data_IF_663020253584
#
_entry.id   IF_663020253584
#
_cell.length_a   1.000
_cell.length_b   1.000
_cell.length_c   1.000
_cell.angle_alpha   90.00
_cell.angle_beta   90.00
_cell.angle_gamma   90.00
#
_symmetry.space_group_name_H-M   'P 1'
#
loop_
_entity.id
_entity.type
_entity.pdbx_description
1 polymer ?
#
# COMPACT_ATOMS: atom_id res chain seq x y z
N UNK A 1 32.06 4.65 -19.05
CA UNK A 1 30.75 4.21 -18.34
C UNK A 1 29.84 5.75 -18.36
N UNK A 2 28.54 5.51 -19.03
CA UNK A 2 27.53 6.24 -19.40
C UNK A 2 27.42 7.25 -18.14
N UNK A 3 27.63 8.84 -17.84
CA UNK A 3 26.94 9.34 -17.32
C UNK A 3 25.77 9.48 -16.57
N UNK A 4 24.55 8.89 -17.74
CA UNK A 4 22.93 8.42 -17.62
C UNK A 4 23.00 7.55 -16.49
N UNK A 5 23.80 6.30 -16.98
CA UNK A 5 23.83 4.80 -15.63
C UNK A 5 24.18 5.37 -14.77
N UNK A 6 25.23 5.79 -14.38
CA UNK A 6 26.13 6.49 -13.25
C UNK A 6 24.42 7.11 -11.95
N UNK A 7 23.81 8.16 -12.53
CA UNK A 7 22.72 9.09 -12.21
C UNK A 7 21.53 8.38 -12.31
N UNK A 8 21.03 7.06 -13.00
CA UNK A 8 20.31 6.12 -12.88
C UNK A 8 20.46 5.13 -11.27
N UNK A 9 21.79 4.79 -11.42
CA UNK A 9 21.95 4.20 -10.50
C UNK A 9 22.47 4.75 -8.83
N UNK A 10 22.53 5.92 -8.99
CA UNK A 10 22.49 6.66 -7.63
C UNK A 10 20.99 6.84 -7.09
N UNK A 11 20.32 7.09 -7.83
CA UNK A 11 18.72 7.41 -7.67
C UNK A 11 18.42 5.67 -7.46
N UNK A 12 18.63 4.99 -7.71
CA UNK A 12 18.15 3.27 -7.30
C UNK A 12 18.79 3.60 -6.10
N UNK A 13 20.28 3.39 -5.42
CA UNK A 13 21.01 3.06 -4.76
C UNK A 13 20.18 3.83 -3.67
N UNK A 14 19.66 5.64 -3.92
CA UNK A 14 19.41 6.41 -2.87
C UNK A 14 17.64 5.88 -2.12
N UNK A 15 17.38 5.18 -2.61
CA UNK A 15 16.22 4.77 -2.54
C UNK A 15 16.49 2.86 -1.64
N UNK A 16 17.82 2.95 -1.78
CA UNK A 16 18.11 1.40 -0.49
C UNK A 16 18.33 2.28 1.31
N UNK A 17 18.46 3.09 0.89
CA UNK A 17 18.66 3.46 2.39
C UNK A 17 17.14 3.64 3.06
N UNK A 18 16.96 2.69 3.70
CA UNK A 18 15.45 2.18 4.96
C UNK A 18 16.15 3.92 5.81
N UNK A 19 15.33 5.24 5.54
CA UNK A 19 15.11 6.11 6.68
C UNK A 19 14.42 5.37 7.48
N UNK A 20 14.50 4.70 8.60
CA UNK A 20 13.04 4.67 9.44
C UNK A 20 12.63 5.61 9.84
N UNK A 21 10.84 5.26 9.42
CA UNK A 21 9.85 5.83 10.16
C UNK A 21 9.15 4.78 10.65
N UNK A 22 8.20 5.16 11.56
CA UNK A 22 7.23 4.42 12.18
C UNK A 22 6.00 5.22 12.18
N UNK A 23 4.65 4.22 11.66
CA UNK A 23 3.31 4.48 12.42
C UNK A 23 2.76 3.46 13.77
N UNK A 24 2.80 4.53 14.82
CA UNK A 24 2.04 3.79 15.77
C UNK A 24 1.79 2.57 15.51
N UNK A 25 0.77 2.77 14.67
CA UNK A 25 -0.70 1.99 14.15
C UNK A 25 -0.12 0.72 13.66
N UNK A 26 1.21 0.75 13.37
CA UNK A 26 1.85 -0.80 12.66
C UNK A 26 2.40 -1.67 13.45
N UNK A 27 1.96 -1.20 14.64
CA UNK A 27 2.29 -2.37 16.18
C UNK A 27 1.33 -3.47 15.38
N UNK A 28 -0.10 -3.17 15.21
CA UNK A 28 -1.37 -4.40 15.29
C UNK A 28 -0.82 -4.89 14.13
N UNK A 29 -1.15 -6.48 14.03
CA UNK A 29 -1.65 -7.28 12.85
C UNK A 29 0.11 -7.34 12.11
N UNK A 30 -0.38 -7.34 11.09
CA UNK A 30 0.70 -7.62 9.76
C UNK A 30 1.00 -5.62 9.81
N UNK A 31 1.00 -5.27 10.48
CA UNK A 31 1.57 -4.14 9.96
C UNK A 31 0.28 -2.93 9.47
N UNK A 32 0.70 -2.07 8.98
CA UNK A 32 -0.18 -0.74 8.33
C UNK A 32 -0.41 -1.61 6.69
N UNK A 33 -1.54 -1.75 6.33
CA UNK A 33 -1.55 -1.92 5.57
C UNK A 33 -1.35 -1.04 3.99
N UNK A 34 -0.76 -1.38 3.45
CA UNK A 34 -0.03 -0.19 2.06
C UNK A 34 -1.63 0.04 1.13
N UNK A 35 -1.64 1.25 1.02
CA UNK A 35 -2.93 1.18 -0.44
C UNK A 35 -1.40 2.27 -1.82
N UNK A 36 -1.39 0.79 -2.48
CA UNK A 36 -0.49 0.52 -3.55
C UNK A 36 -1.42 0.30 -4.68
N UNK A 37 -0.66 1.60 -5.53
CA UNK A 37 -1.44 2.03 -7.09
C UNK A 37 0.34 2.33 -7.71
N UNK A 38 -0.03 2.71 -8.77
CA UNK A 38 0.67 3.67 -9.42
C UNK A 38 0.57 5.35 -9.16
N UNK A 39 1.62 5.87 -9.45
CA UNK A 39 1.54 7.14 -8.48
C UNK A 39 0.27 8.40 -9.44
N UNK A 40 -0.14 7.75 -10.71
CA UNK A 40 -1.34 8.30 -11.38
C UNK A 40 -2.67 7.98 -10.56
N UNK A 41 -2.85 6.93 -10.01
CA UNK A 41 -4.18 6.54 -9.46
C UNK A 41 -3.99 6.88 -7.97
N UNK A 42 -3.22 6.76 -6.97
CA UNK A 42 -2.99 7.60 -6.13
C UNK A 42 -3.30 8.95 -6.00
N UNK A 43 -2.74 10.01 -7.10
CA UNK A 43 -3.15 11.37 -7.21
C UNK A 43 -4.59 11.60 -7.68
N UNK A 44 -5.16 10.85 -7.90
CA UNK A 44 -6.62 10.75 -7.76
C UNK A 44 -7.51 10.15 -6.59
N UNK A 45 -6.85 10.17 -5.66
CA UNK A 45 -7.54 9.53 -3.93
C UNK A 45 -7.46 8.15 -4.52
N UNK A 46 -6.62 7.51 -4.69
CA UNK A 46 -6.37 6.33 -4.74
C UNK A 46 -7.57 5.47 -5.51
N UNK A 47 -8.08 6.25 -6.52
CA UNK A 47 -9.05 5.04 -7.65
C UNK A 47 -8.64 4.79 -8.35
N UNK A 48 -8.85 3.45 -8.95
CA UNK A 48 -8.25 2.75 -9.94
C UNK A 48 -9.21 1.88 -10.74
N UNK A 49 -10.38 1.31 -10.20
CA UNK A 49 -10.84 0.50 -9.92
C UNK A 49 -12.02 0.36 -11.93
N UNK A 50 -12.17 1.32 -12.45
CA UNK A 50 -12.44 1.83 -13.62
C UNK A 50 -11.63 2.56 -14.29
N UNK A 51 -10.11 2.87 -14.45
CA UNK A 51 -9.40 3.76 -14.92
C UNK A 51 -8.65 2.45 -16.27
N UNK A 52 -8.51 3.01 -17.90
CA UNK A 52 -7.66 2.33 -18.19
C UNK A 52 -6.55 2.71 -18.69
N UNK A 53 -5.54 2.85 -19.10
CA UNK A 53 -4.37 3.71 -19.51
C UNK A 53 -3.33 2.74 -20.93
N UNK A 54 -3.16 4.15 -21.82
CA UNK A 54 -2.35 3.22 -22.69
C UNK A 54 -0.94 3.38 -22.31
N UNK A 55 -0.54 4.02 -21.35
CA UNK A 55 0.71 4.34 -20.80
C UNK A 55 1.13 3.69 -19.17
N UNK A 56 0.03 3.62 -18.28
CA UNK A 56 -0.01 3.48 -16.87
C UNK A 56 -0.30 1.75 -17.03
N UNK A 57 0.84 1.20 -16.11
CA UNK A 57 -0.12 0.28 -15.49
C UNK A 57 -1.25 0.25 -14.43
N UNK A 58 -1.93 -0.23 -14.03
CA UNK A 58 -3.19 -0.46 -13.60
C UNK A 58 -2.79 -1.55 -12.48
N UNK A 59 -2.58 -1.35 -11.50
CA UNK A 59 -1.83 -2.68 -10.26
C UNK A 59 -3.33 -3.55 -9.93
N UNK A 60 -4.64 -2.17 -9.73
CA UNK A 60 -5.77 -2.39 -8.74
C UNK A 60 -6.96 -2.93 -9.76
N UNK A 61 -6.86 -2.80 -10.82
CA UNK A 61 -7.61 -4.13 -12.07
C UNK A 61 -7.10 -4.24 -13.06
N UNK A 62 -6.40 -5.67 -13.03
CA UNK A 62 -5.58 -5.88 -14.45
C UNK A 62 -6.85 -6.01 -15.85
N UNK A 63 -8.33 -6.07 -15.40
CA UNK A 63 -9.22 -6.17 -16.51
C UNK A 63 -9.28 -4.65 -17.47
N UNK A 64 -9.00 -3.29 -16.71
CA UNK A 64 -8.20 -2.49 -17.43
C UNK A 64 -7.03 -2.26 -18.34
N UNK A 65 -6.19 -2.91 -17.93
CA UNK A 65 -4.80 -3.18 -18.91
C UNK A 65 -4.86 -3.30 -20.25
N UNK A 66 -6.58 -3.16 -21.09
CA UNK A 66 -6.66 -3.79 -22.52
C UNK A 66 -6.34 -2.78 -23.14
N UNK A 67 -5.94 -1.73 -22.59
CA UNK A 67 -5.55 -0.54 -23.71
C UNK A 67 -4.47 -0.24 -23.63
N UNK A 68 -3.03 -0.74 -23.61
CA UNK A 68 -2.00 -0.84 -23.82
C UNK A 68 -1.59 -1.03 -25.81
N UNK A 69 -0.54 -0.12 -26.08
CA UNK A 69 -0.39 -0.43 -27.23
C UNK A 69 0.43 -1.43 -27.47
N UNK A 70 0.39 -2.35 -28.89
CA UNK A 70 0.88 -2.91 -30.01
C UNK A 70 2.37 -3.09 -29.52
N UNK A 71 3.12 -4.14 -29.58
CA UNK A 71 4.19 -4.06 -29.89
C UNK A 71 5.61 -2.76 -28.86
N UNK A 72 4.97 -2.42 -27.68
CA UNK A 72 5.33 -1.70 -26.67
C UNK A 72 5.15 -2.65 -25.04
N UNK A 73 6.26 -2.57 -24.64
CA UNK A 73 6.69 -3.00 -23.06
C UNK A 73 6.58 -1.61 -21.97
N UNK A 74 5.71 -2.00 -21.39
CA UNK A 74 5.57 -0.54 -20.58
C UNK A 74 6.39 -0.78 -18.78
N UNK A 75 7.17 -0.03 -18.77
CA UNK A 75 7.58 -0.36 -17.28
C UNK A 75 6.85 0.25 -16.53
N UNK A 76 6.97 0.34 -15.03
CA UNK A 76 6.35 1.54 -13.92
C UNK A 76 6.83 0.71 -13.12
N UNK A 77 7.62 2.23 -12.68
CA UNK A 77 8.72 2.28 -11.11
C UNK A 77 8.36 3.68 -9.94
N UNK A 78 7.61 3.06 -9.04
CA UNK A 78 7.44 4.10 -8.44
C UNK A 78 8.06 4.02 -6.78
N UNK A 79 8.43 5.04 -6.34
CA UNK A 79 8.32 4.85 -4.76
C UNK A 79 7.79 5.84 -3.65
N UNK A 80 7.90 5.68 -2.78
CA UNK A 80 6.70 7.03 -2.07
C UNK A 80 7.77 7.49 -0.71
N UNK A 81 7.77 8.83 -0.40
CA UNK A 81 8.28 9.59 0.90
C UNK A 81 7.29 9.73 1.37
N UNK A 82 6.89 9.06 2.81
CA UNK A 82 5.86 9.80 3.48
C UNK A 82 6.58 10.46 5.33
N UNK A 83 5.95 11.56 5.57
CA UNK A 83 6.35 12.09 6.63
C UNK A 83 5.16 12.13 7.28
N UNK A 84 5.17 11.62 8.86
CA UNK A 84 3.98 11.66 9.41
C UNK A 84 4.70 12.23 11.14
N UNK A 85 3.64 12.64 11.61
CA UNK A 85 3.80 13.59 12.95
C UNK A 85 2.56 12.75 13.83
N UNK A 86 3.30 11.99 14.55
CA UNK A 86 2.23 11.23 15.46
C UNK A 86 2.03 12.21 16.56
N UNK A 87 0.49 12.35 17.51
CA UNK A 87 0.32 13.44 18.37
C UNK A 87 -0.40 12.13 19.33
N UNK A 88 -0.02 12.09 20.70
CA UNK A 88 -0.96 11.33 21.78
C UNK A 88 -0.60 12.55 23.14
N UNK A 89 -1.71 13.28 23.48
CA UNK A 89 -1.51 14.34 24.50
C UNK A 89 -0.92 15.40 23.63
N UNK A 90 0.10 15.73 24.73
CA UNK A 90 1.04 16.73 24.44
C UNK A 90 1.76 16.43 23.61
N UNK A 91 2.49 14.95 23.59
CA UNK A 91 4.06 14.39 23.29
C UNK A 91 3.23 14.33 21.55
N UNK A 92 4.49 14.83 20.61
CA UNK A 92 4.35 15.07 18.99
C UNK A 92 5.90 14.55 18.73
N UNK A 93 6.07 13.26 17.94
CA UNK A 93 7.09 12.58 17.25
C UNK A 93 6.69 12.82 16.07
N UNK A 94 8.08 13.07 15.06
CA UNK A 94 8.22 13.18 13.92
C UNK A 94 8.54 12.31 12.78
N UNK A 95 8.24 11.51 12.21
CA UNK A 95 9.01 10.47 11.83
C UNK A 95 9.04 10.86 10.07
N UNK A 96 10.23 9.89 9.48
CA UNK A 96 10.29 10.22 7.96
C UNK A 96 10.76 8.41 7.56
N UNK A 97 9.44 8.22 6.69
CA UNK A 97 9.58 7.12 5.71
C UNK A 97 9.84 6.94 4.37
N UNK A 98 10.82 6.54 3.75
CA UNK A 98 11.17 6.15 2.07
C UNK A 98 11.37 4.58 1.93
N UNK A 99 10.04 3.92 0.66
CA UNK A 99 9.75 3.02 0.26
C UNK A 99 9.54 3.24 -1.07
N UNK A 100 10.11 1.68 -1.85
CA UNK A 100 9.30 1.75 -3.04
C UNK A 100 7.96 0.91 -2.97
N UNK A 101 7.46 1.63 -4.11
CA UNK A 101 5.69 1.54 -3.94
C UNK A 101 5.19 0.78 -5.21
N UNK A 102 5.91 0.77 -6.02
CA UNK A 102 5.83 -0.33 -7.26
C UNK A 102 6.65 -0.84 -8.17
N UNK A 103 7.21 -2.33 -8.43
CA UNK A 103 7.59 -2.37 -9.80
C UNK A 103 7.24 -3.04 -10.88
N UNK A 104 6.59 -2.83 -11.92
CA UNK A 104 5.89 -3.48 -12.69
C UNK A 104 6.06 -3.35 -14.56
N UNK A 105 5.81 -4.12 -15.02
CA UNK A 105 5.96 -4.29 -16.08
C UNK A 105 4.78 -4.90 -17.24
N UNK A 106 3.98 -4.23 -18.20
CA UNK A 106 2.96 -5.13 -18.84
C UNK A 106 3.73 -4.79 -20.22
N UNK A 107 2.69 -5.40 -21.10
CA UNK A 107 2.29 -5.80 -22.25
C UNK A 107 1.32 -6.33 -23.15
N UNK A 108 1.06 -6.10 -24.47
CA UNK A 108 0.56 -6.74 -24.90
C UNK A 108 0.63 -8.18 -25.58
N UNK A 109 0.43 -9.28 -25.93
CA UNK A 109 0.70 -10.17 -26.64
C UNK A 109 -0.06 -10.53 -27.45
N UNK A 110 -1.81 -10.38 -27.54
CA UNK A 110 -2.34 -10.38 -28.89
C UNK A 110 -3.51 -9.12 -28.84
N UNK A 111 -4.26 -9.18 -29.98
CA UNK A 111 -5.22 -7.83 -30.16
C UNK A 111 -6.31 -8.49 -28.69
N UNK A 112 -6.45 -9.47 -27.94
CA UNK A 112 -7.47 -9.49 -26.97
C UNK A 112 -6.57 -9.91 -26.13
N UNK A 113 -5.37 -9.64 -25.62
CA UNK A 113 -4.51 -10.86 -24.54
C UNK A 113 -3.62 -9.79 -24.24
N UNK A 114 -3.42 -9.08 -22.74
CA UNK A 114 -2.32 -8.33 -22.28
C UNK A 114 -2.13 -9.14 -20.73
N UNK A 115 -0.60 -8.68 -20.45
CA UNK A 115 0.06 -9.79 -19.35
C UNK A 115 0.78 -8.00 -18.60
N UNK A 116 0.52 -8.51 -17.21
CA UNK A 116 1.58 -7.55 -16.34
C UNK A 116 2.17 -8.30 -15.18
N UNK A 117 2.84 -8.13 -14.63
CA UNK A 117 4.01 -8.81 -13.56
C UNK A 117 4.56 -7.50 -12.88
N UNK A 118 4.44 -7.72 -11.46
CA UNK A 118 4.57 -6.81 -10.48
C UNK A 118 5.02 -7.03 -9.11
N UNK A 119 5.92 -6.44 -8.58
CA UNK A 119 6.23 -7.06 -7.11
C UNK A 119 6.29 -5.05 -6.43
N UNK A 120 5.18 -5.15 -5.15
CA UNK A 120 4.56 -4.41 -4.67
C UNK A 120 4.41 -4.61 -2.97
N UNK A 121 4.39 -3.58 -1.99
CA UNK A 121 4.63 -3.97 -0.66
C UNK A 121 3.07 -4.49 -0.25
N UNK A 122 2.45 -5.00 0.75
CA UNK A 122 1.62 -5.44 0.92
C UNK A 122 1.07 -4.85 2.26
N UNK A 123 2.18 -4.78 3.30
CA UNK A 123 2.01 -3.88 4.63
C UNK A 123 3.55 -3.72 5.04
N UNK A 124 3.28 -2.61 6.04
CA UNK A 124 4.89 -2.33 7.05
C UNK A 124 4.45 -2.23 8.19
N UNK A 125 5.39 -2.84 8.64
CA UNK A 125 5.19 -3.07 10.42
C UNK A 125 6.66 -2.26 10.60
N UNK A 126 6.89 -1.48 10.83
CA UNK A 126 7.61 -0.19 11.06
C UNK A 126 7.35 0.78 11.96
N UNK A 127 7.78 0.59 13.72
CA UNK A 127 7.54 1.52 14.45
C UNK A 127 8.51 1.70 15.97
N UNK A 128 8.08 2.33 16.26
CA UNK A 128 9.53 2.95 17.82
C UNK A 128 8.34 3.39 19.01
N UNK A 129 7.86 2.51 19.92
CA UNK A 129 7.11 3.08 20.71
C UNK A 129 7.96 2.93 22.22
N UNK A 130 7.69 3.59 23.60
CA UNK A 130 7.81 4.34 24.11
C UNK A 130 6.89 4.01 25.23
N UNK A 131 6.86 2.81 26.23
CA UNK A 131 5.60 3.02 27.39
C UNK A 131 6.37 2.75 28.79
N UNK A 132 5.53 2.54 29.26
CA UNK A 132 6.02 2.06 30.87
C UNK A 132 5.29 1.04 31.36
N UNK A 133 5.61 0.09 32.51
CA UNK A 133 4.94 -1.16 32.93
C UNK A 133 5.54 -0.95 34.00
N UNK A 134 4.27 -1.51 35.24
CA UNK A 134 4.52 -1.41 36.68
C UNK A 134 4.87 -2.65 36.92
N UNK A 135 6.12 -2.88 38.29
CA UNK A 135 6.51 -4.29 38.63
C UNK A 135 5.40 -4.33 39.61
N UNK A 136 5.05 -5.82 39.37
CA UNK A 136 3.61 -6.14 39.65
C UNK A 136 4.01 -6.53 41.33
N UNK A 137 3.03 -5.74 42.62
CA UNK A 137 3.32 -5.71 43.84
C UNK A 137 3.84 -4.25 44.43
N UNK A 138 4.76 -2.87 43.72
CA UNK A 138 4.96 -2.19 43.32
C UNK A 138 4.45 -1.21 43.00
N UNK A 139 4.62 0.10 43.29
CA UNK A 139 4.43 1.46 42.54
C UNK A 139 5.49 2.36 41.37
N UNK A 140 6.74 0.84 41.40
CA UNK A 140 7.68 1.44 40.50
C UNK A 140 6.92 1.28 39.05
N UNK A 141 7.95 1.89 38.24
CA UNK A 141 7.37 1.81 36.71
C UNK A 141 8.89 1.70 35.69
N UNK A 142 9.21 0.99 35.20
CA UNK A 142 10.22 0.97 34.14
C UNK A 142 10.25 1.01 32.93
N UNK A 143 10.62 1.69 32.33
CA UNK A 143 10.43 1.78 30.74
C UNK A 143 10.39 0.60 30.11
N UNK A 144 9.63 0.57 29.16
CA UNK A 144 9.39 -0.57 27.81
C UNK A 144 9.62 0.25 26.36
N UNK A 145 10.79 -0.24 25.52
CA UNK A 145 10.78 0.08 24.54
C UNK A 145 10.33 -1.11 23.30
N UNK A 146 9.18 -0.90 22.72
CA UNK A 146 8.50 -1.70 21.51
C UNK A 146 9.08 -1.16 20.13
N UNK A 147 9.97 -2.15 19.29
CA UNK A 147 10.24 -1.78 18.33
C UNK A 147 9.65 -2.74 16.88
N UNK A 148 9.32 -2.46 15.94
CA UNK A 148 9.15 -3.00 14.81
C UNK A 148 10.09 -2.68 13.89
N UNK A 149 10.25 -4.09 12.91
CA UNK A 149 10.53 -3.68 11.25
C UNK A 149 9.85 -5.07 10.80
N UNK A 150 9.92 -4.35 9.18
CA UNK A 150 9.21 -5.33 7.89
C UNK A 150 8.43 -4.97 7.60
N UNK A 151 7.64 -6.58 7.33
CA UNK A 151 6.67 -6.16 6.32
C UNK A 151 5.97 -7.34 5.38
N UNK A 152 4.88 -7.11 4.29
CA UNK A 152 5.22 -8.55 3.60
C UNK A 152 5.05 -7.78 2.23
N UNK A 153 5.26 -8.13 1.04
CA UNK A 153 5.50 -8.17 -0.15
C UNK A 153 4.68 -8.63 -1.16
N UNK A 154 4.01 -8.51 -2.15
CA UNK A 154 3.98 -9.30 -3.14
C UNK A 154 4.35 -9.52 -4.63
N UNK A 155 4.47 -10.25 -5.09
CA UNK A 155 4.91 -10.62 -6.12
C UNK A 155 3.46 -11.06 -7.27
N UNK A 156 2.95 -10.47 -7.81
CA UNK A 156 1.87 -10.82 -8.40
C UNK A 156 1.99 -10.53 -10.44
N UNK A 157 1.37 -11.76 -11.17
CA UNK A 157 1.10 -11.94 -12.27
C UNK A 157 -0.60 -11.43 -12.78
N UNK A 158 -0.67 -10.69 -13.48
CA UNK A 158 -1.90 -10.42 -14.38
C UNK A 158 -2.12 -10.48 -15.61
N UNK A 159 -3.34 -11.06 -15.98
CA UNK A 159 -3.71 -11.36 -17.25
C UNK A 159 -5.26 -10.77 -17.71
N UNK A 160 -5.53 -10.22 -18.90
CA UNK A 160 -6.11 -9.78 -18.98
C UNK A 160 -6.84 -10.11 -20.31
N UNK A 161 -8.45 -10.53 -20.70
CA UNK A 161 -8.89 -10.80 -21.80
C UNK A 161 -10.08 -9.86 -22.14
N UNK A 162 -10.02 -9.66 -23.68
CA UNK A 162 -11.24 -8.82 -24.49
C UNK A 162 -11.84 -9.76 -24.40
N UNK A 163 -12.80 -9.80 -24.07
CA UNK A 163 -14.59 -10.54 -24.22
C UNK A 163 -14.84 -10.33 -25.62
N UNK A 164 -15.27 -9.00 -25.57
CA UNK A 164 -16.12 -8.13 -26.38
C UNK A 164 -15.35 -7.01 -26.46
N UNK A 165 -15.80 -6.37 -27.67
CA UNK A 165 -15.27 -5.03 -28.21
C UNK A 165 -14.91 -3.48 -26.63
N UNK A 166 -16.38 -3.87 -25.93
CA UNK A 166 -16.35 -2.80 -24.73
C UNK A 166 -16.45 -3.54 -23.37
N UNK A 167 -16.30 -4.54 -23.51
CA UNK A 167 -15.89 -5.84 -22.10
C UNK A 167 -14.32 -6.49 -22.32
N UNK A 168 -14.16 -6.65 -20.96
CA UNK A 168 -12.47 -7.19 -20.44
C UNK A 168 -12.91 -7.40 -18.95
N UNK A 169 -11.99 -8.79 -19.00
CA UNK A 169 -12.16 -9.82 -18.05
C UNK A 169 -10.92 -9.56 -17.82
N UNK A 170 -10.05 -9.80 -16.04
CA UNK A 170 -9.27 -10.03 -15.93
C UNK A 170 -9.03 -11.03 -14.32
N UNK A 171 -7.81 -11.41 -14.66
CA UNK A 171 -7.54 -12.42 -13.54
C UNK A 171 -6.17 -11.84 -12.56
N UNK A 172 -5.96 -11.93 -11.93
CA UNK A 172 -4.80 -11.47 -10.95
C UNK A 172 -4.24 -12.70 -10.04
N UNK A 173 -2.75 -13.51 -9.86
CA UNK A 173 -2.19 -14.35 -8.84
C UNK A 173 -0.97 -13.57 -8.23
N UNK A 174 -1.38 -13.89 -7.39
CA UNK A 174 -0.26 -12.91 -6.48
C UNK A 174 0.49 -13.84 -5.29
N UNK A 175 1.64 -14.00 -5.15
CA UNK A 175 2.71 -14.71 -3.96
C UNK A 175 2.72 -13.75 -2.85
N UNK A 176 2.26 -13.73 -1.95
CA UNK A 176 2.40 -12.63 -0.92
C UNK A 176 3.89 -13.41 -0.14
N UNK A 177 4.34 -12.29 0.88
CA UNK A 177 5.79 -13.06 1.61
C UNK A 177 6.64 -11.95 1.93
N UNK A 178 7.66 -12.38 3.05
CA UNK A 178 8.37 -11.23 4.14
C UNK A 178 8.21 -11.50 5.09
N UNK A 179 8.72 -10.66 6.45
CA UNK A 179 9.17 -11.19 7.78
C UNK A 179 8.49 -9.90 8.60
N UNK A 180 8.24 -10.04 9.24
CA UNK A 180 8.02 -8.92 10.79
C UNK A 180 8.85 -9.26 11.77
N UNK A 181 9.79 -8.25 12.10
CA UNK A 181 10.26 -8.75 13.48
C UNK A 181 9.79 -7.54 14.59
N UNK A 182 9.80 -8.18 16.07
CA UNK A 182 9.16 -7.24 16.78
C UNK A 182 10.15 -7.34 18.15
N UNK A 183 10.40 -6.28 18.43
CA UNK A 183 11.49 -6.56 19.84
C UNK A 183 10.74 -5.66 20.84
N UNK A 184 10.53 -6.17 22.19
CA UNK A 184 10.69 -5.62 23.20
C UNK A 184 11.84 -5.50 24.32
N UNK A 185 11.96 -4.54 24.38
CA UNK A 185 13.20 -4.30 25.80
C UNK A 185 12.42 -3.40 26.76
N UNK A 186 12.74 -4.77 27.61
CA UNK A 186 12.60 -4.36 29.14
C UNK A 186 13.82 -3.27 30.17
N UNK A 187 14.06 -2.45 30.56
CA UNK A 187 15.08 -1.58 31.04
C UNK A 187 14.51 -1.53 32.48
N UNK A 188 14.81 -2.41 33.15
CA UNK A 188 14.45 -2.55 35.03
C UNK A 188 16.00 -1.80 35.34
N UNK A 189 17.07 -1.87 34.86
CA UNK A 189 18.03 -0.63 35.58
C UNK A 189 18.51 -0.71 37.03
N UNK A 190 18.53 -2.08 37.39
CA UNK A 190 18.60 -2.36 38.83
C UNK A 190 19.44 -3.04 39.02
N UNK A 191 20.21 -2.85 40.32
CA UNK A 191 21.80 -4.05 40.17
C UNK A 191 21.19 -5.61 40.78
N UNK A 192 20.06 -5.82 40.81
CA UNK A 192 19.04 -6.88 41.23
C UNK A 192 18.77 -7.99 40.12
N UNK A 193 18.09 -7.05 39.34
CA UNK A 193 17.10 -7.24 38.25
C UNK A 193 17.66 -6.86 37.06
N UNK A 194 17.89 -7.97 35.91
CA UNK A 194 18.26 -8.10 34.33
C UNK A 194 17.60 -7.26 33.51
N UNK A 195 18.03 -6.45 32.96
CA UNK A 195 17.25 -5.88 31.74
C UNK A 195 16.54 -7.44 30.68
N UNK A 196 15.59 -7.27 30.15
CA UNK A 196 15.42 -8.22 29.19
C UNK A 196 14.58 -7.82 27.63
N UNK A 197 14.95 -8.73 26.75
CA UNK A 197 14.93 -8.48 25.74
C UNK A 197 13.88 -9.62 25.03
N UNK A 198 12.95 -9.61 24.37
CA UNK A 198 12.18 -10.67 23.95
C UNK A 198 11.84 -10.02 22.35
N UNK A 199 12.71 -10.71 21.46
CA UNK A 199 12.70 -10.33 20.24
C UNK A 199 11.43 -11.59 19.40
N UNK A 200 11.03 -11.67 18.48
CA UNK A 200 9.62 -12.02 18.05
C UNK A 200 10.06 -11.70 16.57
N UNK A 201 10.55 -12.56 15.73
CA UNK A 201 10.43 -12.78 14.26
C UNK A 201 9.87 -13.77 13.54
N UNK A 202 8.75 -13.56 12.14
CA UNK A 202 7.59 -13.61 11.94
C UNK A 202 7.93 -14.35 10.34
N UNK A 203 8.06 -14.86 10.10
CA UNK A 203 8.05 -15.23 8.50
C UNK A 203 6.67 -15.73 7.65
N UNK A 204 5.94 -14.74 6.78
CA UNK A 204 5.25 -15.51 6.51
C UNK A 204 4.99 -15.62 4.65
N UNK A 205 4.06 -16.40 4.16
CA UNK A 205 4.30 -16.45 3.02
C UNK A 205 2.49 -17.45 2.78
N UNK A 206 1.99 -16.74 1.24
CA UNK A 206 0.66 -17.27 1.14
C UNK A 206 0.28 -16.55 -0.37
N UNK A 207 -0.30 -17.58 -1.19
CA UNK A 207 -0.96 -17.70 -2.59
C UNK A 207 -2.69 -16.53 -2.65
N UNK A 208 -2.36 -15.75 -2.88
CA UNK A 208 -3.96 -14.95 -3.43
C UNK A 208 -4.04 -15.31 -4.77
N UNK A 209 -5.40 -14.67 -4.95
CA UNK A 209 -5.91 -14.68 -6.51
C UNK A 209 -7.08 -13.14 -6.63
N UNK A 210 -7.12 -13.09 -7.65
CA UNK A 210 -8.44 -11.49 -7.52
C UNK A 210 -8.70 -12.02 -9.49
N UNK A 211 -10.04 -11.86 -9.38
CA UNK A 211 -11.30 -11.99 -10.55
C UNK A 211 -11.30 -10.49 -10.76
N UNK A 212 -11.87 -9.44 -11.97
CA UNK A 212 -11.71 -8.38 -12.26
C UNK A 212 -12.30 -8.14 -13.76
N UNK A 213 -13.42 -7.62 -13.71
CA UNK A 213 -13.65 -7.02 -15.13
C UNK A 213 -13.76 -5.41 -15.19
N UNK A 214 -13.86 -5.08 -16.29
CA UNK A 214 -14.22 -4.17 -17.16
C UNK A 214 -14.78 -3.67 -18.23
N UNK A 215 -15.62 -2.64 -17.98
CA UNK A 215 -16.56 -2.08 -19.25
C UNK A 215 -16.05 -1.16 -19.28
N UNK A 216 -16.06 -0.41 -20.77
CA UNK A 216 -16.04 0.77 -21.63
C UNK A 216 -16.93 1.06 -22.73
N UNK A 217 -17.69 2.29 -22.66
CA UNK A 217 -18.93 2.77 -23.67
C UNK A 217 -18.78 3.97 -24.43
N UNK A 218 -17.50 4.00 -25.30
CA UNK A 218 -17.57 5.31 -25.48
C UNK A 218 -18.97 6.15 -26.55
N UNK A 219 -19.08 7.38 -26.29
CA UNK A 219 -20.29 7.98 -26.99
C UNK A 219 -20.10 8.09 -28.28
N UNK A 220 -20.95 8.81 -29.14
CA UNK A 220 -21.21 9.37 -30.51
C UNK A 220 -19.89 10.14 -30.74
N UNK A 221 -19.83 10.79 -30.22
CA UNK A 221 -18.74 11.66 -30.40
C UNK A 221 -17.32 11.04 -30.37
N UNK A 222 -17.24 10.19 -29.94
CA UNK A 222 -15.67 9.29 -29.47
C UNK A 222 -15.00 10.37 -28.75
N UNK A 223 -15.57 10.79 -28.33
CA UNK A 223 -14.57 12.04 -27.34
C UNK A 223 -15.07 11.86 -25.40
N UNK A 224 -16.47 11.11 -25.95
CA UNK A 224 -16.57 10.87 -24.09
C UNK A 224 -16.60 9.76 -23.75
N UNK A 225 -16.62 9.23 -22.71
CA UNK A 225 -16.78 7.60 -22.53
C UNK A 225 -16.93 7.14 -21.18
N UNK A 226 -18.40 6.33 -20.51
CA UNK A 226 -18.53 5.97 -19.56
C UNK A 226 -17.89 4.64 -19.10
N UNK A 227 -16.99 4.15 -18.01
CA UNK A 227 -16.47 2.87 -17.69
C UNK A 227 -16.94 2.58 -16.53
N UNK A 228 -17.14 1.26 -16.51
CA UNK A 228 -17.06 0.77 -15.02
C UNK A 228 -16.15 -0.59 -14.92
N UNK A 229 -16.15 -0.56 -13.42
CA UNK A 229 -14.58 -1.79 -13.28
C UNK A 229 -14.85 -1.95 -11.94
N UNK A 230 -15.11 -3.59 -11.93
CA UNK A 230 -14.82 -4.08 -10.22
C UNK A 230 -14.49 -5.42 -10.44
N UNK A 231 -13.57 -5.75 -8.89
CA UNK A 231 -12.19 -6.74 -8.86
C UNK A 231 -13.05 -7.34 -7.35
N UNK A 232 -12.46 -8.90 -7.51
CA UNK A 232 -12.74 -9.54 -6.27
C UNK A 232 -11.76 -10.22 -5.96
N UNK A 233 -11.02 -10.14 -4.33
CA UNK A 233 -10.02 -10.78 -4.20
C UNK A 233 -10.40 -11.86 -3.67
N UNK A 234 -10.07 -13.10 -3.54
CA UNK A 234 -10.04 -14.26 -2.74
C UNK A 234 -9.08 -13.81 -1.11
N UNK A 235 -10.07 -14.61 -0.19
CA UNK A 235 -9.40 -14.97 1.09
C UNK A 235 -8.10 -15.54 1.23
N UNK A 236 -6.91 -14.73 1.48
CA UNK A 236 -5.44 -15.35 1.01
C UNK A 236 -5.21 -15.94 2.97
N UNK A 237 -4.72 -17.22 2.81
CA UNK A 237 -4.34 -17.79 3.71
C UNK A 237 -2.77 -17.66 3.78
N UNK A 238 -1.91 -17.01 4.90
CA UNK A 238 -0.66 -17.11 5.18
C UNK A 238 -0.09 -18.08 6.18
N UNK A 239 0.95 -18.80 5.76
CA UNK A 239 1.56 -19.74 6.99
C UNK A 239 2.79 -19.19 6.58
N UNK A 240 3.59 -20.22 7.59
CA UNK A 240 4.87 -19.41 7.97
C UNK A 240 5.79 -19.76 9.06
N UNK A 241 6.63 -19.99 9.73
CA UNK A 241 7.28 -19.93 10.68
C UNK A 241 7.54 -18.34 11.83
N UNK A 242 7.80 -18.77 13.31
CA UNK A 242 8.20 -18.27 14.24
C UNK A 242 9.54 -18.18 15.01
N UNK A 243 10.40 -17.64 15.55
CA UNK A 243 11.06 -17.57 15.93
C UNK A 243 10.65 -16.97 17.18
N UNK A 244 10.92 -16.96 18.56
CA UNK A 244 10.72 -16.01 19.94
C UNK A 244 12.10 -16.33 20.59
N UNK A 245 13.09 -15.80 20.55
CA UNK A 245 14.20 -15.32 21.44
C UNK A 245 13.83 -14.43 22.93
N UNK A 246 14.68 -14.62 23.97
CA UNK A 246 14.38 -13.96 25.12
C UNK A 246 15.53 -13.95 25.58
N UNK A 247 16.43 -12.71 25.55
CA UNK A 247 17.58 -12.88 26.36
C UNK A 247 17.87 -11.89 27.46
N UNK A 248 18.14 -11.71 28.58
CA UNK A 248 18.95 -11.34 30.11
C UNK A 248 19.85 -10.65 29.41
N UNK A 249 19.92 -8.88 30.27
CA UNK A 249 21.36 -8.65 30.46
C UNK A 249 21.41 -7.80 28.86
N UNK A 250 20.71 -7.42 28.11
CA UNK A 250 20.62 -7.36 26.46
C UNK A 250 21.64 -7.89 26.01
N UNK A 251 21.52 -9.40 25.67
CA UNK A 251 21.48 -9.94 24.55
C UNK A 251 23.34 -11.07 25.04
N UNK A 252 23.34 -10.79 26.38
CA UNK A 252 24.27 -11.71 27.31
C UNK A 252 23.86 -13.28 27.47
N UNK A 253 22.44 -13.52 27.95
CA UNK A 253 22.20 -14.53 28.49
C UNK A 253 21.00 -15.13 27.22
N UNK A 254 21.14 -15.91 26.74
CA UNK A 254 19.39 -16.87 26.02
C UNK A 254 19.03 -17.35 27.21
N UNK A 255 17.78 -17.10 27.65
CA UNK A 255 16.70 -17.73 28.27
C UNK A 255 16.32 -18.70 27.16
N UNK A 256 15.41 -18.44 26.28
CA UNK A 256 14.41 -18.47 25.76
C UNK A 256 14.55 -18.61 24.27
N UNK A 257 14.47 -19.63 23.33
CA UNK A 257 14.72 -20.19 21.85
C UNK A 257 13.76 -21.06 21.21
N UNK A 258 12.29 -20.44 20.59
CA UNK A 258 11.67 -21.12 20.06
C UNK A 258 11.32 -20.91 18.81
N UNK A 259 11.29 -21.75 18.33
CA UNK A 259 10.54 -21.80 16.74
C UNK A 259 8.92 -22.41 17.09
N UNK A 260 8.15 -21.56 16.23
CA UNK A 260 7.22 -22.25 15.94
C UNK A 260 6.17 -22.03 14.56
N UNK A 261 5.37 -22.43 14.18
CA UNK A 261 4.88 -22.47 13.13
C UNK A 261 3.28 -21.53 13.13
N UNK A 262 3.55 -20.50 12.18
CA UNK A 262 2.60 -19.28 12.07
C UNK A 262 1.39 -20.30 10.98
N UNK A 263 -0.16 -20.46 11.85
CA UNK A 263 -1.37 -20.42 11.20
C UNK A 263 -2.49 -19.73 11.42
N UNK A 264 -3.45 -20.03 10.47
CA UNK A 264 -4.65 -19.18 10.53
C UNK A 264 -4.23 -18.13 10.64
N UNK A 265 -3.40 -17.38 9.96
CA UNK A 265 -3.43 -15.91 9.19
C UNK A 265 -4.00 -15.52 8.39
N UNK A 266 -4.62 -14.91 7.67
CA UNK A 266 -5.39 -13.95 6.70
C UNK A 266 -5.13 -12.78 6.16
N UNK A 267 -5.21 -12.52 5.12
CA UNK A 267 -5.61 -11.67 4.31
C UNK A 267 -7.03 -11.32 4.16
N UNK A 268 -7.76 -10.61 4.05
CA UNK A 268 -9.10 -10.12 3.81
C UNK A 268 -9.71 -10.37 2.53
N UNK A 269 -10.68 -11.25 1.94
CA UNK A 269 -11.46 -10.71 0.94
C UNK A 269 -11.82 -9.73 1.21
N UNK A 270 -12.03 -9.72 -0.50
CA UNK A 270 -12.05 -7.78 -0.86
C UNK A 270 -12.72 -7.42 -2.10
N UNK A 271 -14.11 -6.77 -1.88
CA UNK A 271 -14.50 -6.50 -3.30
C UNK A 271 -14.32 -4.90 -3.48
N UNK A 272 -14.24 -4.14 -4.63
CA UNK A 272 -14.47 -2.85 -4.78
C UNK A 272 -15.15 -3.01 -6.57
N UNK A 273 -15.62 -1.98 -6.65
CA UNK A 273 -16.62 -1.18 -7.97
C UNK A 273 -16.11 -0.13 -8.18
N UNK A 274 -15.95 0.41 -8.95
CA UNK A 274 -15.81 1.66 -9.72
C UNK A 274 -16.41 2.21 -10.76
N UNK A 275 -16.31 3.41 -10.85
CA UNK A 275 -17.01 4.41 -12.39
C UNK A 275 -16.28 5.38 -12.96
N UNK A 276 -16.03 5.56 -14.13
CA UNK A 276 -15.25 6.64 -14.65
C UNK A 276 -15.90 7.24 -15.82
N UNK A 277 -16.29 8.71 -16.10
CA UNK A 277 -16.63 9.50 -16.80
C UNK A 277 -15.75 10.27 -17.63
N UNK A 278 -15.48 10.06 -18.87
CA UNK A 278 -14.24 10.69 -19.44
C UNK A 278 -15.30 11.70 -19.94
N UNK A 279 -15.28 13.23 -20.59
CA UNK A 279 -15.56 14.38 -20.82
C UNK A 279 -15.21 14.77 -22.14
N UNK A 280 -15.22 14.74 -23.11
CA UNK A 280 -14.55 15.43 -24.45
C UNK A 280 -12.91 15.27 -24.44
N UNK A 281 -12.15 14.15 -24.07
CA UNK A 281 -11.03 13.78 -24.24
C UNK A 281 -9.83 14.68 -23.07
N UNK A 282 -10.87 15.38 -21.91
CA UNK A 282 -10.33 17.08 -21.44
C UNK A 282 -10.09 16.30 -19.84
N UNK A 283 -11.73 16.12 -19.50
CA UNK A 283 -12.25 15.63 -18.03
C UNK A 283 -12.20 14.38 -17.66
N UNK A 284 -11.78 13.61 -16.63
CA UNK A 284 -11.69 12.41 -16.22
C UNK A 284 -12.03 13.10 -14.89
N UNK A 285 -13.43 12.29 -14.85
CA UNK A 285 -14.20 12.14 -13.04
C UNK A 285 -14.23 10.34 -12.98
N UNK A 286 -13.78 10.04 -11.67
CA UNK A 286 -13.59 8.61 -11.13
C UNK A 286 -13.89 8.93 -9.78
N UNK A 287 -15.10 7.58 -9.27
CA UNK A 287 -15.62 7.27 -7.96
C UNK A 287 -15.28 5.73 -7.93
N UNK A 288 -14.43 5.10 -6.61
CA UNK A 288 -14.45 3.82 -6.23
C UNK A 288 -14.92 3.32 -4.95
N UNK A 289 -15.54 2.30 -4.93
CA UNK A 289 -16.08 1.93 -3.60
C UNK A 289 -15.26 0.42 -3.34
N UNK A 290 -14.81 0.38 -1.96
CA UNK A 290 -13.90 -0.82 -1.96
C UNK A 290 -14.57 -1.23 -0.54
N UNK A 291 -14.87 -2.73 -0.04
CA UNK A 291 -14.81 -3.68 1.33
C UNK A 291 -13.53 -4.55 1.00
N UNK A 292 -13.67 -4.12 2.31
CA UNK A 292 -12.34 -5.15 3.25
C UNK A 292 -12.93 -5.78 4.66
N UNK A 293 -13.01 -7.54 3.88
CA UNK A 293 -14.10 -8.08 5.19
C UNK A 293 -12.64 -8.85 6.31
N UNK A 294 -12.54 -7.88 7.05
CA UNK A 294 -11.44 -8.36 8.30
C UNK A 294 -12.43 -9.29 9.51
N UNK A 295 -13.47 -9.00 9.43
CA UNK A 295 -14.26 -9.70 10.81
C UNK A 295 -13.66 -11.45 10.47
N UNK A 296 -13.98 -11.72 12.22
CA UNK A 296 -13.62 -13.34 12.09
C UNK A 296 -11.94 -13.38 11.79
N UNK A 297 -11.09 -12.06 11.48
CA UNK A 297 -9.36 -12.55 11.27
C UNK A 297 -8.92 -12.36 12.22
N UNK A 298 -8.17 -13.20 13.24
CA UNK A 298 -7.38 -13.31 14.15
C UNK A 298 -5.63 -13.37 13.91
N UNK A 299 -4.83 -12.58 14.26
CA UNK A 299 -3.30 -12.65 13.96
C UNK A 299 -3.00 -13.00 15.74
N UNK A 300 -1.95 -13.63 15.52
CA UNK A 300 -1.35 -14.49 16.67
C UNK A 300 -0.93 -13.77 18.12
N UNK A 301 -0.71 -11.77 17.81
CA UNK A 301 -0.09 -11.09 18.29
C UNK A 301 -0.45 -9.94 18.89
N UNK A 302 -1.98 -9.93 18.81
CA UNK A 302 -3.44 -8.84 19.01
C UNK A 302 -4.68 -9.44 19.59
N UNK A 303 -4.59 -9.17 20.34
CA UNK A 303 -5.73 -9.39 21.37
C UNK A 303 -7.45 -8.30 20.79
N UNK A 304 -6.88 -7.59 19.35
CA UNK A 304 -8.43 -6.60 18.95
C UNK A 304 -8.81 -7.58 18.46
N UNK A 305 -10.36 -6.85 18.36
CA UNK A 305 -11.50 -7.42 17.36
C UNK A 305 -11.17 -6.48 15.99
N UNK A 306 -11.04 -7.28 15.16
CA UNK A 306 -11.03 -6.34 13.26
C UNK A 306 -12.67 -6.45 13.14
N UNK A 307 -12.71 -5.31 12.12
CA UNK A 307 -13.90 -4.82 11.53
C UNK A 307 -14.11 -4.75 10.07
N UNK A 308 -15.25 -4.61 8.93
CA UNK A 308 -15.03 -4.57 8.26
C UNK A 308 -14.64 -3.22 7.99
N UNK A 309 -13.85 -3.00 6.78
CA UNK A 309 -13.19 -1.78 6.75
C UNK A 309 -13.81 -1.22 5.02
N UNK A 310 -14.27 0.05 4.37
CA UNK A 310 -15.13 0.41 3.53
C UNK A 310 -13.97 1.93 3.59
N UNK A 311 -13.09 2.27 1.60
CA UNK A 311 -12.85 2.43 1.47
C UNK A 311 -13.78 3.54 0.10
N UNK A 312 -13.78 5.16 0.64
CA UNK A 312 -14.23 5.66 -0.68
C UNK A 312 -13.57 6.55 -1.28
N UNK A 313 -13.20 6.68 -2.80
CA UNK A 313 -12.48 7.68 -3.45
C UNK A 313 -13.24 7.97 -4.45
N UNK A 314 -12.29 9.49 -4.39
CA UNK A 314 -13.09 10.53 -5.98
C UNK A 314 -12.17 11.15 -6.45
N UNK A 315 -11.92 11.32 -7.68
CA UNK A 315 -10.88 11.70 -8.24
C UNK A 315 -10.82 12.50 -9.37
N UNK A 316 -10.30 13.33 -9.89
CA UNK A 316 -10.59 14.23 -11.03
C UNK A 316 -9.29 14.52 -11.51
N UNK A 317 -9.48 14.08 -13.01
CA UNK A 317 -8.11 14.33 -14.10
C UNK A 317 -7.98 15.43 -15.00
N UNK A 318 -7.50 16.58 -15.57
CA UNK A 318 -7.84 17.03 -16.39
C UNK A 318 -6.45 17.08 -17.07
N UNK A 319 -6.86 16.44 -18.60
CA UNK A 319 -6.14 15.84 -19.29
C UNK A 319 -5.63 16.68 -20.39
N UNK A 320 -4.40 16.81 -21.22
CA UNK A 320 -3.76 17.62 -22.14
C UNK A 320 -4.69 17.80 -23.60
N UNK A 321 -5.03 18.78 -23.95
CA UNK A 321 -5.88 18.75 -25.02
C UNK A 321 -5.44 18.49 -26.53
N UNK A 322 -3.90 18.61 -26.29
CA UNK A 322 -2.91 18.30 -27.52
C UNK A 322 -2.22 16.98 -28.06
N UNK A 323 -2.31 16.68 -29.04
CA UNK A 323 -1.30 15.56 -28.94
C UNK A 323 -0.13 15.80 -29.23
N UNK A 324 0.07 17.01 -30.00
CA UNK A 324 1.34 17.57 -30.56
C UNK A 324 1.62 18.97 -29.79
N UNK A 325 2.34 18.55 -28.82
CA UNK A 325 3.29 19.63 -27.69
C UNK A 325 4.26 20.36 -28.00
N UNK A 326 4.02 21.80 -28.30
CA UNK A 326 4.64 22.85 -28.04
C UNK A 326 6.02 23.38 -27.49
N UNK A 327 5.32 22.60 -26.64
CA UNK A 327 5.75 22.83 -25.08
C UNK A 327 5.94 21.63 -24.03
N UNK A 328 6.31 21.32 -23.29
CA UNK A 328 6.50 20.71 -22.44
C UNK A 328 5.29 20.77 -21.29
N UNK A 329 4.59 21.71 -21.02
CA UNK A 329 3.70 22.41 -20.64
C UNK A 329 2.25 21.90 -21.07
N UNK A 330 2.25 21.65 -22.52
CA UNK A 330 1.37 21.69 -23.01
C UNK A 330 0.62 20.04 -23.06
N UNK A 331 1.20 19.21 -22.60
CA UNK A 331 1.18 17.68 -21.98
C UNK A 331 0.94 17.78 -20.71
N UNK A 332 0.86 18.33 -19.70
CA UNK A 332 0.83 17.89 -18.61
C UNK A 332 -0.63 17.47 -18.22
N UNK A 333 -0.79 16.35 -17.41
CA UNK A 333 -2.15 16.10 -16.66
C UNK A 333 -2.05 16.55 -15.22
N UNK A 334 -3.16 17.23 -14.93
CA UNK A 334 -3.40 17.51 -13.49
C UNK A 334 -4.14 16.53 -12.87
N UNK A 335 -3.86 16.21 -11.74
CA UNK A 335 -4.93 15.41 -10.87
C UNK A 335 -5.14 15.92 -9.57
N UNK A 336 -6.89 15.72 -9.32
CA UNK A 336 -6.80 15.92 -7.60
C UNK A 336 -7.60 14.80 -7.04
N UNK A 337 -7.96 14.33 -6.01
CA UNK A 337 -8.17 13.19 -4.77
C UNK A 337 -8.42 13.40 -3.69
N UNK A 338 -9.65 12.65 -3.46
CA UNK A 338 -10.07 12.39 -1.99
C UNK A 338 -10.89 11.06 -1.99
N UNK A 339 -9.99 10.31 -0.40
CA UNK A 339 -10.69 9.08 -0.16
C UNK A 339 -10.71 9.25 1.49
N UNK A 340 -11.66 8.70 1.99
CA UNK A 340 -12.31 8.32 2.94
C UNK A 340 -12.15 6.35 3.53
N UNK A 341 -11.14 6.17 4.47
CA UNK A 341 -11.00 4.59 4.57
C UNK A 341 -11.83 4.95 6.46
N UNK A 342 -12.27 4.12 6.37
CA UNK A 342 -13.19 3.78 7.97
C UNK A 342 -12.42 3.01 8.96
N UNK A 343 -11.12 2.51 8.06
CA UNK A 343 -10.05 1.89 8.97
C UNK A 343 -10.93 0.22 9.39
N UNK A 344 -10.30 -0.79 10.01
CA UNK A 344 -10.39 -1.99 10.48
C UNK A 344 -10.10 -2.42 11.71
N UNK A 345 -9.52 -1.88 12.35
CA UNK A 345 -9.10 -1.75 13.82
C UNK A 345 -9.69 -0.67 14.73
N UNK A 346 -9.55 -1.16 16.43
CA UNK A 346 -10.30 -0.12 17.07
C UNK A 346 -9.40 -0.16 18.06
N UNK A 347 -8.73 0.83 18.97
CA UNK A 347 -7.98 1.00 20.31
C UNK A 347 -8.44 1.72 20.71
N UNK A 348 -8.84 1.39 22.55
CA UNK A 348 -9.72 2.10 23.43
C UNK A 348 -10.73 1.93 23.09
N UNK A 349 -11.55 1.17 22.24
CA UNK A 349 -13.25 1.41 21.37
C UNK A 349 -13.13 2.31 20.49
N UNK A 350 -12.43 2.64 20.28
CA UNK A 350 -12.16 4.07 19.05
C UNK A 350 -11.91 3.52 17.63
N UNK A 351 -12.60 3.70 16.41
CA UNK A 351 -12.64 3.33 15.40
C UNK A 351 -11.24 4.23 14.46
N UNK A 352 -10.22 3.76 13.79
CA UNK A 352 -9.11 4.31 13.20
C UNK A 352 -9.47 4.35 11.85
N UNK A 353 -10.19 5.26 11.81
CA UNK A 353 -10.64 5.86 10.38
C UNK A 353 -9.18 7.07 9.63
N UNK A 354 -9.21 7.53 8.26
CA UNK A 354 -8.31 8.43 7.87
C UNK A 354 -8.89 8.93 6.50
N UNK A 355 -8.50 10.17 6.35
CA UNK A 355 -9.36 11.19 4.85
C UNK A 355 -7.92 11.67 4.13
N UNK A 356 -7.51 11.23 3.44
CA UNK A 356 -6.62 12.21 3.24
C UNK A 356 -7.13 12.64 1.45
N UNK A 357 -6.10 13.46 1.42
CA UNK A 357 -6.60 14.54 -0.18
C UNK A 357 -5.25 14.63 -0.64
N UNK A 358 -5.52 14.51 -2.53
CA UNK A 358 -4.12 14.14 -2.86
C UNK A 358 -4.01 15.32 -4.15
N UNK A 359 -3.08 15.42 -4.83
CA UNK A 359 -2.63 16.34 -6.16
C UNK A 359 -1.46 15.33 -6.95
N UNK A 360 -1.37 15.76 -8.44
CA UNK A 360 -0.64 15.13 -8.60
C UNK A 360 -0.08 16.16 -10.25
N UNK A 361 0.86 15.51 -10.99
CA UNK A 361 0.92 15.75 -12.04
C UNK A 361 1.61 14.36 -12.78
N UNK A 362 0.87 14.67 -14.19
CA UNK A 362 1.68 13.81 -15.13
C UNK A 362 2.40 14.23 -16.42
N UNK A 363 3.46 14.30 -16.52
CA UNK A 363 4.99 14.72 -17.08
C UNK A 363 5.26 13.89 -18.38
N UNK A 364 4.68 14.08 -19.95
CA UNK A 364 4.64 13.11 -20.78
C UNK A 364 6.15 13.98 -21.75
N UNK A 365 7.46 12.81 -21.80
CA UNK A 365 8.50 13.59 -22.77
C UNK A 365 8.36 12.90 -23.82
N UNK A 366 9.46 13.32 -24.69
CA UNK A 366 9.08 13.01 -26.39
C UNK A 366 9.59 11.52 -26.61
N UNK A 367 10.26 10.83 -25.76
CA UNK A 367 10.55 9.79 -25.87
C UNK A 367 9.62 8.34 -25.50
N UNK A 368 8.19 8.68 -25.46
CA UNK A 368 7.19 7.73 -24.33
C UNK A 368 7.75 7.65 -23.06
N UNK A 369 8.56 8.37 -22.35
CA UNK A 369 8.68 8.52 -20.81
C UNK A 369 7.28 9.30 -20.29
N UNK A 370 7.03 8.83 -19.14
CA UNK A 370 5.67 9.77 -18.21
C UNK A 370 6.49 9.40 -16.86
N UNK A 371 6.60 10.70 -16.50
CA UNK A 371 6.75 11.02 -15.31
C UNK A 371 5.42 11.11 -14.42
N UNK A 372 5.39 10.66 -13.74
CA UNK A 372 4.02 11.19 -12.36
C UNK A 372 4.29 11.28 -11.29
N UNK A 373 4.34 12.40 -10.50
CA UNK A 373 4.94 13.02 -9.83
C UNK A 373 3.40 13.58 -8.52
N UNK A 374 2.90 12.94 -7.49
CA UNK A 374 1.89 13.10 -6.61
C UNK A 374 2.41 13.30 -5.24
N UNK A 375 1.85 14.37 -4.81
CA UNK A 375 1.38 15.30 -3.23
C UNK A 375 -0.04 14.14 -2.52
N UNK A 376 0.05 13.66 -1.00
CA UNK A 376 -0.79 13.92 -0.52
C UNK A 376 -0.65 14.02 0.82
N UNK A 377 -1.97 14.61 1.53
CA UNK A 377 -1.99 14.76 2.89
C UNK A 377 -3.23 14.04 3.48
N UNK A 378 -3.01 13.27 4.41
CA UNK A 378 -3.82 12.88 5.16
C UNK A 378 -3.87 12.70 6.76
N UNK A 379 -5.38 12.66 7.59
CA UNK A 379 -5.06 12.54 9.05
C UNK A 379 -5.96 11.28 9.35
N UNK A 380 -5.34 10.33 9.89
CA UNK A 380 -5.92 9.32 10.61
C UNK A 380 -6.09 9.32 12.16
N UNK A 381 -7.16 8.61 12.63
CA UNK A 381 -7.36 8.99 14.01
C UNK A 381 -8.06 9.95 14.37
N UNK A 382 -8.98 10.13 13.41
CA UNK A 382 -9.81 11.52 13.40
C UNK A 382 -10.77 11.87 15.05
N UNK A 383 -11.60 10.67 14.68
CA UNK A 383 -12.75 10.87 16.03
C UNK A 383 -12.10 10.31 17.20
N UNK A 384 -11.69 11.36 18.28
CA UNK A 384 -11.17 11.13 19.42
C UNK A 384 -10.10 10.28 20.13
N UNK A 385 -9.47 9.69 19.21
CA UNK A 385 -8.62 8.67 18.99
C UNK A 385 -7.56 9.20 20.08
N UNK A 386 -6.89 8.28 20.82
CA UNK A 386 -5.88 8.55 21.83
C UNK A 386 -4.44 9.05 21.41
N UNK A 387 -4.16 8.23 19.93
CA UNK A 387 -2.66 8.46 19.03
C UNK A 387 -3.97 9.15 17.61
N UNK A 388 -2.76 10.02 16.77
CA UNK A 388 -3.32 10.96 15.91
C UNK A 388 -2.52 10.92 15.00
N UNK A 389 -2.25 10.83 13.77
CA UNK A 389 -1.34 10.70 13.02
C UNK A 389 -1.83 11.49 11.29
#
# INVERSE_FOLDING_TARGET
MNKKILTASFLLIAFLYKLQSASAYSYFGLGVMDNVDNTRNLSLGATGLALDSESNINFKNPATNVAFIPGIVIFDVGGVIKYNTTTSGDNKDKRFLSNYNNLGMGFRISPKVFFTASLQPTSTSDYKITTKAPIEGSSIEYPVYLEGSGGIANVALGASYKVLKDFSLGLKVRNNFGSITRTENIAIGSYTLSDVKIMKNEYYTGFGSQISFFYKKSFKDNLSSLSIGGTFDLKTKLTGTGTLKETHNLDSETVRDIKYTIGNTYLPQEYGIGVSYLHKNKLLFTADFQNKNWEGIKYSSTYEKYYNQNIYALGLEILPQKRTYTSISDGFSYRFGINYDTGYYKISSVKIDKIEASAGLGIPFKNGFMLNVGYSYGIRGMSSAVIKE
#
